data_IF_099002598791
#
_entry.id   IF_099002598791
#
_cell.length_a   1.000
_cell.length_b   1.000
_cell.length_c   1.000
_cell.angle_alpha   90.00
_cell.angle_beta   90.00
_cell.angle_gamma   90.00
#
_symmetry.space_group_name_H-M   'P 1'
#
loop_
_entity.id
_entity.type
_entity.pdbx_description
1 polymer ?
#
# COMPACT_ATOMS: atom_id res chain seq x y z
N UNK A 1 7.79 47.43 6.72
CA UNK A 1 7.92 46.13 5.57
C UNK A 1 8.09 45.09 5.73
N UNK A 2 7.32 44.02 6.64
CA UNK A 2 7.68 42.79 6.91
C UNK A 2 7.30 41.75 6.13
N UNK A 3 7.86 41.09 5.55
CA UNK A 3 7.64 39.70 4.49
C UNK A 3 7.34 38.74 5.88
N UNK A 4 6.31 37.80 5.28
CA UNK A 4 6.19 36.91 6.22
C UNK A 4 7.02 35.91 5.33
N UNK A 5 8.08 34.93 6.05
CA UNK A 5 8.72 34.57 5.64
C UNK A 5 8.12 32.86 5.09
N UNK A 6 8.00 32.48 3.43
CA UNK A 6 7.50 31.13 3.30
C UNK A 6 7.91 29.89 4.48
N UNK A 7 6.69 29.79 5.21
CA UNK A 7 6.75 28.21 6.09
C UNK A 7 6.88 27.19 5.22
N UNK A 8 7.76 26.94 4.74
CA UNK A 8 7.95 25.56 3.86
C UNK A 8 7.29 24.73 5.11
N UNK A 9 6.56 23.55 4.53
CA UNK A 9 5.49 22.86 4.54
C UNK A 9 6.36 21.81 5.20
N UNK A 10 7.02 21.33 6.15
CA UNK A 10 7.63 19.94 6.51
C UNK A 10 6.53 19.15 6.30
N UNK A 11 6.59 18.19 5.56
CA UNK A 11 5.58 17.27 5.53
C UNK A 11 6.00 15.92 6.37
N UNK A 12 5.49 16.37 7.49
CA UNK A 12 5.87 15.14 8.44
C UNK A 12 5.35 13.64 7.46
N UNK A 13 6.40 12.85 8.07
CA UNK A 13 6.08 11.66 6.81
C UNK A 13 5.35 10.99 8.06
N UNK A 14 3.83 10.64 7.61
CA UNK A 14 3.04 9.99 8.51
C UNK A 14 3.71 8.03 8.50
N UNK A 15 3.86 7.92 9.44
CA UNK A 15 4.70 6.76 9.58
C UNK A 15 3.31 5.76 9.68
N UNK A 16 2.85 5.31 8.50
CA UNK A 16 1.95 4.17 8.56
C UNK A 16 2.14 2.40 8.70
N UNK A 17 1.70 2.03 9.62
CA UNK A 17 1.94 0.71 10.34
C UNK A 17 1.89 -0.07 9.25
N UNK A 18 2.70 -1.28 8.69
CA UNK A 18 2.84 -2.54 7.66
C UNK A 18 1.53 -2.61 7.39
N UNK A 19 0.33 -2.97 8.68
CA UNK A 19 -0.87 -3.84 8.64
C UNK A 19 -1.96 -2.95 7.48
N UNK A 20 -1.96 -1.74 7.94
CA UNK A 20 -2.50 -0.47 7.48
C UNK A 20 -2.22 -0.79 5.71
N UNK A 21 -0.92 -0.91 5.33
CA UNK A 21 -0.56 -0.77 3.84
C UNK A 21 -0.85 -2.16 2.89
N UNK A 22 -1.09 -3.04 3.71
CA UNK A 22 -1.68 -4.17 3.48
C UNK A 22 -2.79 -4.24 2.67
N UNK A 23 -3.77 -3.31 4.20
CA UNK A 23 -4.82 -3.42 4.04
C UNK A 23 -5.53 -2.74 2.86
N UNK A 24 -5.04 -1.24 2.64
CA UNK A 24 -5.14 -0.49 1.58
C UNK A 24 -4.85 -1.23 0.02
N UNK A 25 -4.04 -2.11 0.43
CA UNK A 25 -3.78 -2.59 -1.24
C UNK A 25 -4.80 -3.86 -1.34
N UNK A 26 -5.54 -4.67 -0.78
CA UNK A 26 -6.13 -5.24 -0.66
C UNK A 26 -7.82 -4.84 -1.10
N UNK A 27 -8.26 -3.01 -0.25
CA UNK A 27 -9.25 -2.61 -0.84
C UNK A 27 -9.04 -1.92 -2.12
N UNK A 28 -8.25 -1.43 -2.22
CA UNK A 28 -7.75 -0.60 -3.81
C UNK A 28 -7.76 -1.97 -5.01
N UNK A 29 -7.89 -3.26 -4.65
CA UNK A 29 -7.28 -3.91 -5.62
C UNK A 29 -6.01 -3.86 -6.43
N UNK A 30 -4.88 -3.10 -5.70
CA UNK A 30 -3.40 -2.77 -6.53
C UNK A 30 -3.18 -3.56 -6.93
N UNK A 31 -2.11 -3.66 -7.53
CA UNK A 31 -1.21 -4.60 -8.28
C UNK A 31 -0.42 -4.60 -7.25
N UNK A 32 0.32 -5.92 -6.88
CA UNK A 32 1.37 -6.08 -6.29
C UNK A 32 2.36 -7.06 -6.07
N UNK A 33 3.63 -6.71 -6.15
CA UNK A 33 4.51 -7.55 -6.49
C UNK A 33 5.46 -8.16 -5.54
N UNK A 34 5.69 -9.66 -5.25
CA UNK A 34 5.50 -10.33 -4.33
C UNK A 34 7.04 -10.58 -4.53
N UNK A 35 8.26 -10.51 -3.80
CA UNK A 35 9.76 -11.29 -4.48
C UNK A 35 9.74 -12.51 -3.24
N UNK A 36 9.91 -13.26 -3.85
CA UNK A 36 10.26 -14.96 -3.64
C UNK A 36 11.50 -15.16 -2.81
N UNK A 37 12.19 -15.54 -2.35
CA UNK A 37 12.75 -16.04 -0.76
C UNK A 37 14.12 -16.47 -1.78
N UNK A 38 13.68 -17.72 -2.48
CA UNK A 38 14.55 -18.59 -2.68
C UNK A 38 15.01 -18.46 -4.37
N UNK A 39 13.85 -17.52 -5.17
CA UNK A 39 14.42 -17.29 -6.60
C UNK A 39 14.27 -15.76 -6.65
N UNK A 40 15.43 -14.74 -6.70
CA UNK A 40 15.25 -13.26 -6.45
C UNK A 40 15.16 -12.84 -8.06
N UNK A 41 15.51 -13.68 -8.79
CA UNK A 41 15.40 -13.35 -10.25
C UNK A 41 13.95 -13.73 -10.65
N UNK A 42 12.92 -14.14 -9.96
CA UNK A 42 11.53 -14.05 -10.64
C UNK A 42 10.90 -13.19 -9.41
N UNK A 43 9.50 -12.62 -9.85
CA UNK A 43 8.58 -11.77 -9.00
C UNK A 43 7.75 -12.46 -9.38
N UNK A 44 6.28 -12.48 -7.76
CA UNK A 44 5.17 -12.63 -8.80
C UNK A 44 4.11 -11.02 -8.91
N UNK A 45 3.69 -11.66 -9.60
CA UNK A 45 2.40 -10.06 -9.51
C UNK A 45 1.11 -10.29 -9.72
N UNK A 46 0.55 -9.61 -8.97
CA UNK A 46 -0.99 -10.26 -9.17
C UNK A 46 -1.85 -8.44 -8.10
N UNK A 47 -3.46 -8.90 -8.30
CA UNK A 47 -4.34 -8.12 -7.46
C UNK A 47 -4.51 -8.83 -6.15
N UNK A 48 -4.10 -8.44 -4.98
CA UNK A 48 -4.28 -8.95 -4.10
C UNK A 48 -6.32 -9.14 -3.80
N UNK A 49 -7.03 -9.72 -4.13
CA UNK A 49 -8.25 -10.09 -3.76
C UNK A 49 -8.71 -10.58 -2.39
N UNK A 50 -9.59 -9.21 -2.04
CA UNK A 50 -10.72 -9.69 -0.75
C UNK A 50 -11.41 -10.85 -0.78
N UNK A 51 -10.96 -11.61 0.31
CA UNK A 51 -12.26 -13.12 -0.32
C UNK A 51 -13.62 -12.42 0.22
N UNK A 52 -14.21 -12.15 -1.16
CA UNK A 52 -16.06 -11.90 -1.14
C UNK A 52 -16.53 -13.38 -0.29
N UNK A 53 -16.67 -13.13 1.43
CA UNK A 53 -17.86 -14.05 1.97
C UNK A 53 -19.20 -14.52 1.48
N UNK A 54 -19.62 -13.73 0.05
CA UNK A 54 -20.32 -13.97 -0.76
C UNK A 54 -20.45 -15.25 -1.44
N UNK A 55 -19.15 -15.46 -1.51
CA UNK A 55 -18.68 -16.71 -2.56
C UNK A 55 -18.74 -17.82 -2.00
N UNK A 56 -19.36 -17.96 -0.84
CA UNK A 56 -19.51 -19.87 0.26
C UNK A 56 -21.05 -19.93 0.29
N UNK A 57 -21.87 -19.23 -0.42
CA UNK A 57 -23.33 -19.88 -0.79
C UNK A 57 -23.39 -20.01 -2.12
N UNK A 58 -22.85 -21.52 -2.22
CA UNK A 58 -23.37 -22.48 -3.55
C UNK A 58 -23.26 -23.91 -3.03
#
# INVERSE_FOLDING_TARGET
PAHPAGQGQKMQKVMVQPINLIFRYLQNRSRIQVWLYEQVDMRLEGCCKKPSLTALQT
#
